data_IF_015568634823
#
_entry.id   IF_015568634823
#
_cell.length_a   1.000
_cell.length_b   1.000
_cell.length_c   1.000
_cell.angle_alpha   90.00
_cell.angle_beta   90.00
_cell.angle_gamma   90.00
#
_symmetry.space_group_name_H-M   'P 1'
#
loop_
_entity.id
_entity.type
_entity.pdbx_description
1 polymer ?
#
# COMPACT_ATOMS: atom_id res chain seq x y z
N UNK A 1 5.94 -37.77 3.89
CA UNK A 1 4.48 -37.04 3.08
C UNK A 1 4.64 -35.60 3.68
N UNK A 2 5.37 -35.21 2.94
CA UNK A 2 5.19 -33.47 3.29
C UNK A 2 4.44 -33.11 2.44
N UNK A 3 3.00 -32.44 3.23
CA UNK A 3 2.21 -31.89 2.49
C UNK A 3 2.63 -30.42 2.42
N UNK A 4 2.68 -30.07 1.24
CA UNK A 4 3.29 -28.92 0.47
C UNK A 4 1.52 -28.33 0.86
N UNK A 5 2.10 -27.19 1.89
CA UNK A 5 0.81 -26.14 1.99
C UNK A 5 0.64 -25.62 0.95
N UNK A 6 -0.26 -25.81 0.10
CA UNK A 6 -1.16 -25.90 -1.30
C UNK A 6 -2.18 -24.66 -1.03
N UNK A 7 -2.23 -23.36 -0.13
CA UNK A 7 -2.91 -22.45 -0.02
C UNK A 7 -3.00 -21.83 -0.87
N UNK A 8 -3.36 -21.60 -1.86
CA UNK A 8 -3.45 -20.21 -2.85
C UNK A 8 -3.42 -19.17 -2.12
N UNK A 9 -2.18 -18.56 -2.69
CA UNK A 9 -1.93 -16.90 -1.93
C UNK A 9 -2.97 -16.36 -2.31
N UNK A 10 -3.77 -16.36 -1.50
CA UNK A 10 -4.94 -15.39 -2.09
C UNK A 10 -4.48 -13.95 -2.16
N UNK A 11 -4.61 -13.76 -3.65
CA UNK A 11 -4.30 -12.21 -4.17
C UNK A 11 -5.45 -11.35 -4.12
N UNK A 12 -5.10 -10.19 -3.13
CA UNK A 12 -5.83 -9.54 -2.62
C UNK A 12 -6.57 -8.86 -4.30
N UNK A 13 -8.13 -8.77 -4.06
CA UNK A 13 -8.75 -8.01 -5.15
C UNK A 13 -8.18 -6.98 -5.75
N UNK A 14 -7.61 -7.32 -7.34
CA UNK A 14 -7.35 -6.06 -7.77
C UNK A 14 -8.96 -4.85 -8.33
N UNK A 15 -8.78 -3.80 -8.29
CA UNK A 15 -9.94 -2.35 -8.65
C UNK A 15 -11.15 -2.63 -7.34
N UNK A 16 -10.86 -2.56 -6.29
CA UNK A 16 -11.39 -2.26 -5.34
C UNK A 16 -11.17 -1.18 -4.05
N UNK A 17 -11.54 -0.37 -3.11
CA UNK A 17 -11.31 0.44 -2.59
C UNK A 17 -11.31 -0.22 -1.12
N UNK A 18 -9.39 0.13 -0.64
CA UNK A 18 -8.61 0.01 0.53
C UNK A 18 -8.47 0.90 1.55
N UNK A 19 -8.65 0.96 3.04
CA UNK A 19 -8.73 1.26 3.61
C UNK A 19 -7.34 1.20 4.54
N UNK A 20 -6.24 0.95 4.32
CA UNK A 20 -5.22 0.65 5.19
C UNK A 20 -4.49 1.43 6.33
N UNK A 21 -5.21 2.45 6.48
CA UNK A 21 -4.69 3.57 7.54
C UNK A 21 -5.59 4.61 7.96
N UNK A 22 -5.64 4.80 9.04
CA UNK A 22 -6.35 5.99 9.42
C UNK A 22 -5.71 7.51 8.89
N UNK A 23 -6.88 8.52 8.32
CA UNK A 23 -6.22 9.80 8.44
C UNK A 23 -5.13 10.57 8.79
N UNK A 24 -5.69 10.45 10.48
CA UNK A 24 -4.99 10.81 11.95
C UNK A 24 -3.44 10.21 11.89
N UNK A 25 -3.33 9.16 11.32
CA UNK A 25 -1.56 8.90 11.37
C UNK A 25 -1.42 9.08 9.66
N UNK A 26 -1.90 9.43 8.93
CA UNK A 26 -1.16 10.54 7.76
C UNK A 26 -0.72 11.77 8.38
N UNK A 27 0.53 12.23 8.35
CA UNK A 27 1.39 13.68 8.59
C UNK A 27 2.16 14.11 6.88
N UNK A 28 3.00 15.14 7.80
CA UNK A 28 3.86 15.55 6.49
C UNK A 28 5.02 14.51 6.06
N UNK A 29 5.10 13.84 6.84
CA UNK A 29 6.06 12.81 7.24
C UNK A 29 5.79 11.52 6.15
N UNK A 30 6.78 11.06 5.38
CA UNK A 30 6.41 10.02 3.96
C UNK A 30 6.44 8.57 5.41
N UNK A 31 4.99 8.14 4.82
CA UNK A 31 4.42 7.06 5.62
C UNK A 31 4.43 5.80 4.35
N UNK A 32 5.37 4.98 4.53
CA UNK A 32 5.17 4.04 3.79
C UNK A 32 4.80 2.37 3.94
N UNK A 33 4.26 1.86 3.11
CA UNK A 33 2.81 0.63 3.24
C UNK A 33 2.66 -0.14 2.36
N UNK A 34 1.71 -1.16 2.80
CA UNK A 34 1.90 -2.37 1.31
C UNK A 34 0.40 -2.40 1.32
N UNK A 35 -0.31 -2.43 0.25
CA UNK A 35 -1.60 -2.07 -0.15
C UNK A 35 -2.05 -3.18 -1.11
N UNK A 36 -2.45 -4.39 -1.18
CA UNK A 36 -2.53 -5.34 -2.38
C UNK A 36 -1.75 -5.89 -2.27
N UNK A 37 -0.61 -5.93 -1.29
CA UNK A 37 0.73 -6.58 -2.02
C UNK A 37 1.77 -5.03 -2.63
N UNK A 38 0.95 -4.37 -3.01
CA UNK A 38 1.87 -3.32 -3.54
C UNK A 38 2.17 -2.08 -2.74
N UNK A 39 3.78 -1.85 -2.79
CA UNK A 39 4.17 -0.48 -2.15
C UNK A 39 3.88 0.33 -2.00
N UNK A 40 3.50 1.09 -1.45
CA UNK A 40 2.77 2.83 -1.44
C UNK A 40 3.47 3.32 -0.24
N UNK A 41 3.19 4.72 -0.91
CA UNK A 41 3.82 5.73 0.19
C UNK A 41 3.09 6.51 0.29
N UNK A 42 2.37 6.86 1.18
CA UNK A 42 1.59 8.19 1.47
C UNK A 42 1.97 9.61 2.42
N UNK A 43 1.66 10.44 1.95
CA UNK A 43 1.88 11.46 2.91
C UNK A 43 0.92 12.72 2.88
N UNK A 44 0.69 13.72 3.82
CA UNK A 44 -0.11 14.60 3.58
C UNK A 44 0.58 15.77 3.01
N UNK A 45 0.20 16.69 2.25
CA UNK A 45 0.88 18.39 1.53
C UNK A 45 -0.02 19.04 2.14
N UNK A 46 1.07 20.47 2.23
CA UNK A 46 0.64 20.93 2.92
C UNK A 46 -0.97 21.92 2.79
N UNK A 47 -1.72 21.92 1.91
CA UNK A 47 -3.09 21.92 1.38
C UNK A 47 -4.31 21.18 2.40
N UNK A 48 -3.36 19.96 2.66
CA UNK A 48 -4.19 18.98 3.72
C UNK A 48 -4.66 17.87 2.96
N UNK A 49 -4.50 17.79 2.00
CA UNK A 49 -4.32 17.05 0.36
C UNK A 49 -3.69 15.45 0.97
N UNK A 50 -4.54 14.38 1.00
CA UNK A 50 -3.28 13.09 1.14
C UNK A 50 -3.18 12.58 -0.25
N UNK A 51 -1.90 12.17 -0.25
CA UNK A 51 -1.16 11.95 -1.56
C UNK A 51 -0.73 10.33 -1.44
N UNK A 52 -1.19 9.83 -2.27
CA UNK A 52 -0.41 8.29 -2.15
C UNK A 52 0.22 7.87 -3.21
N UNK A 53 1.54 8.07 -3.47
CA UNK A 53 2.59 7.60 -4.41
C UNK A 53 3.18 5.98 -4.55
N UNK A 54 2.92 5.70 -5.52
CA UNK A 54 4.02 3.78 -5.94
C UNK A 54 5.49 4.73 -5.72
N UNK A 55 6.06 4.16 -5.64
CA UNK A 55 7.48 4.42 -5.57
C UNK A 55 7.89 4.49 -7.19
N UNK A 56 8.90 5.64 -7.31
CA UNK A 56 9.21 5.57 -8.74
C UNK A 56 9.64 4.56 -9.25
N UNK A 57 9.65 4.46 -10.40
CA UNK A 57 10.15 3.05 -11.20
C UNK A 57 11.57 3.18 -11.52
N UNK A 58 12.50 3.40 -10.56
CA UNK A 58 13.77 3.41 -11.12
C UNK A 58 13.86 3.15 -12.72
N UNK A 59 14.28 3.86 -13.43
CA UNK A 59 14.31 3.63 -15.09
C UNK A 59 15.34 2.28 -15.71
N UNK A 60 14.72 1.56 -16.23
CA UNK A 60 15.24 0.33 -17.16
C UNK A 60 16.34 0.73 -17.87
#
# INVERSE_FOLDING_TARGET
MIGADMSPAITAPRDCWYAPVSSADVTSALLPLRVAGLPIVLFRADDSTIVASLPAEEGA
#
